data_IF_088252462467
#
_entry.id   IF_088252462467
#
_cell.length_a   1.000
_cell.length_b   1.000
_cell.length_c   1.000
_cell.angle_alpha   90.00
_cell.angle_beta   90.00
_cell.angle_gamma   90.00
#
_symmetry.space_group_name_H-M   'P 1'
#
loop_
_entity.id
_entity.type
_entity.pdbx_description
1 polymer ?
#
# COMPACT_ATOMS: atom_id res chain seq x y z
N UNK A 1 14.75 6.54 -17.27
CA UNK A 1 16.07 6.35 -16.05
C UNK A 1 14.94 6.94 -15.01
N UNK A 2 14.38 5.59 -14.30
CA UNK A 2 13.99 5.91 -13.05
C UNK A 2 13.90 4.24 -12.29
N UNK A 3 15.00 3.84 -12.05
CA UNK A 3 15.14 2.74 -11.40
C UNK A 3 15.55 2.75 -10.66
N UNK A 4 15.13 3.96 -9.54
CA UNK A 4 15.06 3.59 -7.91
C UNK A 4 13.43 3.21 -7.84
N UNK A 5 13.84 2.06 -6.51
CA UNK A 5 12.51 1.78 -5.81
C UNK A 5 11.85 2.48 -5.62
N UNK A 6 10.69 3.07 -5.52
CA UNK A 6 9.77 3.95 -4.90
C UNK A 6 9.93 3.84 -3.43
N UNK A 7 10.09 5.51 -2.76
CA UNK A 7 10.13 5.22 -1.37
C UNK A 7 8.46 5.64 -0.96
N UNK A 8 8.09 4.48 0.11
CA UNK A 8 6.59 4.78 0.06
C UNK A 8 6.45 6.01 1.68
N UNK A 9 5.40 6.72 1.56
CA UNK A 9 4.72 7.42 2.89
C UNK A 9 5.14 6.47 4.58
N UNK A 10 4.42 5.48 4.33
CA UNK A 10 4.45 4.56 5.59
C UNK A 10 4.43 2.88 5.03
N UNK A 11 5.31 2.47 5.59
CA UNK A 11 5.23 1.12 5.19
C UNK A 11 5.01 0.40 6.76
N UNK A 12 4.49 -0.97 6.93
CA UNK A 12 4.42 -1.94 7.92
C UNK A 12 5.47 -2.84 7.45
N UNK A 13 6.57 -3.07 8.29
CA UNK A 13 7.49 -3.98 7.86
C UNK A 13 7.36 -5.16 9.13
N UNK A 14 7.51 -6.44 8.39
CA UNK A 14 7.28 -8.09 9.49
C UNK A 14 8.85 -8.27 10.32
N UNK A 15 8.40 -8.64 11.28
CA UNK A 15 9.77 -8.60 12.25
C UNK A 15 10.11 -7.64 13.37
N UNK A 16 11.19 -7.50 13.47
CA UNK A 16 12.24 -6.37 14.85
C UNK A 16 12.68 -5.60 13.96
N UNK A 17 12.63 -4.60 14.83
CA UNK A 17 13.81 -3.60 14.50
C UNK A 17 15.16 -4.12 14.31
N UNK A 18 15.63 -4.97 15.38
CA UNK A 18 16.85 -5.96 14.99
C UNK A 18 17.17 -6.21 14.18
N UNK A 19 16.18 -7.19 13.58
CA UNK A 19 16.83 -8.12 11.92
C UNK A 19 17.23 -7.00 10.89
N UNK A 20 16.91 -5.66 11.02
CA UNK A 20 17.52 -4.58 9.94
C UNK A 20 18.60 -3.83 10.18
N UNK A 21 19.75 -4.23 11.38
CA UNK A 21 20.59 -3.25 11.83
C UNK A 21 21.64 -3.40 10.76
N UNK A 22 21.27 -4.24 9.62
CA UNK A 22 22.63 -4.11 8.74
C UNK A 22 22.25 -4.56 7.35
N UNK A 23 20.94 -4.25 7.37
CA UNK A 23 20.18 -3.85 5.93
C UNK A 23 18.60 -3.94 5.73
N UNK A 24 18.76 -2.95 4.86
CA UNK A 24 17.09 -2.54 4.77
C UNK A 24 15.84 -3.44 4.48
N UNK A 25 14.93 -3.30 4.92
CA UNK A 25 13.35 -4.11 4.88
C UNK A 25 13.54 -4.14 3.08
N UNK A 26 13.48 -5.56 2.29
CA UNK A 26 12.99 -5.88 1.42
C UNK A 26 11.92 -5.92 1.20
N UNK A 27 11.31 -6.12 -0.06
CA UNK A 27 9.94 -5.96 -0.94
C UNK A 27 9.32 -7.57 0.26
N UNK A 28 9.98 -8.77 0.29
CA UNK A 28 9.32 -9.99 1.39
C UNK A 28 9.13 -9.44 2.36
N UNK A 29 9.81 -8.60 3.50
CA UNK A 29 9.70 -7.75 4.75
C UNK A 29 8.17 -7.03 4.55
N UNK A 30 7.88 -6.55 3.89
CA UNK A 30 6.92 -5.24 3.57
C UNK A 30 5.64 -6.38 3.72
N UNK A 31 4.50 -5.85 4.75
CA UNK A 31 3.20 -6.06 5.01
C UNK A 31 2.18 -5.26 4.36
N UNK A 32 2.53 -4.48 4.50
CA UNK A 32 1.53 -2.93 4.32
C UNK A 32 2.67 -1.86 3.70
N UNK A 33 1.99 -1.33 2.31
CA UNK A 33 2.53 0.21 1.85
C UNK A 33 1.10 1.30 1.99
N UNK A 34 1.26 2.23 2.48
CA UNK A 34 0.63 3.18 2.53
C UNK A 34 1.02 4.65 1.75
N UNK A 35 0.50 5.39 0.70
CA UNK A 35 0.63 7.06 -0.02
C UNK A 35 -0.13 7.62 0.49
N UNK A 36 -0.35 8.66 1.00
CA UNK A 36 -1.21 9.40 1.06
C UNK A 36 -1.41 10.49 -0.07
N UNK A 37 -1.92 10.79 -1.05
CA UNK A 37 -1.82 11.24 -2.08
C UNK A 37 -2.98 12.88 -1.99
N UNK A 38 -2.40 13.69 -2.49
CA UNK A 38 -3.42 14.50 -3.05
C UNK A 38 -2.53 15.01 -4.80
N UNK A 39 -1.77 15.53 -4.66
CA UNK A 39 -0.98 15.64 -5.90
C UNK A 39 -0.39 14.81 -6.64
N UNK A 40 0.11 13.62 -5.68
CA UNK A 40 0.61 12.82 -6.74
C UNK A 40 -0.19 11.51 -7.16
N UNK A 41 -2.08 11.80 -6.36
CA UNK A 41 -2.75 10.97 -6.84
C UNK A 41 -2.41 9.67 -8.05
N UNK A 42 -2.58 10.97 -9.15
CA UNK A 42 -2.33 10.07 -10.55
C UNK A 42 -1.02 8.96 -10.70
N UNK A 43 0.15 9.24 -10.19
CA UNK A 43 1.21 8.66 -10.09
C UNK A 43 1.06 7.66 -9.16
N UNK A 44 0.44 7.75 -8.35
CA UNK A 44 0.34 6.77 -6.91
C UNK A 44 -0.66 5.34 -7.59
N UNK A 45 -1.76 5.76 -8.30
CA UNK A 45 -2.51 4.95 -9.22
C UNK A 45 -2.33 4.65 -9.98
N UNK A 46 -1.36 4.80 -11.23
CA UNK A 46 -0.63 4.42 -12.06
C UNK A 46 0.72 3.64 -11.73
N UNK A 47 1.86 4.23 -11.55
CA UNK A 47 3.52 3.61 -11.70
C UNK A 47 3.61 3.52 -10.27
N UNK A 48 3.55 3.91 -8.84
CA UNK A 48 3.70 2.70 -7.34
C UNK A 48 2.80 1.89 -7.74
N UNK A 49 1.63 1.81 -7.40
CA UNK A 49 0.94 0.46 -7.83
C UNK A 49 0.89 -0.49 -8.83
N UNK A 50 1.41 0.01 -9.86
CA UNK A 50 2.22 -1.16 -10.58
C UNK A 50 3.81 -1.27 -10.19
N UNK A 51 4.25 -0.81 -9.77
CA UNK A 51 5.65 -1.18 -8.71
C UNK A 51 5.82 -1.85 -7.78
N UNK A 52 4.94 -1.55 -6.64
CA UNK A 52 4.29 -2.53 -5.41
C UNK A 52 3.69 -3.80 -6.02
N UNK A 53 2.69 -3.92 -6.70
CA UNK A 53 2.30 -4.93 -7.48
C UNK A 53 2.95 -6.40 -7.91
N UNK A 54 4.16 -4.93 -8.17
CA UNK A 54 5.69 -5.95 -9.36
C UNK A 54 6.58 -6.68 -8.31
N UNK A 55 6.57 -5.95 -7.14
CA UNK A 55 7.59 -6.61 -6.37
C UNK A 55 6.77 -7.03 -5.13
N UNK A 56 5.50 -7.44 -5.75
CA UNK A 56 4.42 -8.59 -4.30
C UNK A 56 4.19 -7.92 -3.63
N UNK A 57 4.19 -6.92 -3.25
CA UNK A 57 3.90 -6.06 -1.88
C UNK A 57 1.96 -6.57 -1.55
N UNK A 58 1.49 -7.35 -0.52
CA UNK A 58 0.63 -8.16 -0.53
C UNK A 58 -1.41 -6.77 -0.36
N UNK A 59 -0.07 -5.90 0.35
CA UNK A 59 -1.45 -5.04 0.24
C UNK A 59 -1.22 -3.25 0.27
N UNK A 60 -1.74 -3.00 -0.66
CA UNK A 60 -1.00 -1.47 -1.07
C UNK A 60 -2.47 -0.46 -0.85
N UNK A 61 -1.97 0.45 -0.09
CA UNK A 61 -3.05 1.50 0.09
C UNK A 61 -2.65 2.71 -0.54
N UNK A 62 -3.80 3.61 -1.08
CA UNK A 62 -3.80 5.41 -1.00
C UNK A 62 -4.38 5.85 -0.25
N UNK A 63 -4.44 6.66 0.55
CA UNK A 63 -5.00 7.78 1.15
C UNK A 63 -5.20 8.73 0.54
N UNK A 64 -6.14 8.75 -0.35
CA UNK A 64 -6.94 9.22 -1.17
C UNK A 64 -7.43 10.83 -1.24
N UNK A 65 -6.85 12.03 -0.84
CA UNK A 65 -7.05 13.56 -0.10
C UNK A 65 -7.97 14.31 -1.27
N UNK A 66 -7.68 14.01 -2.63
CA UNK A 66 -8.68 14.37 -3.56
C UNK A 66 -10.14 13.87 -3.80
N UNK A 67 -10.30 12.47 -3.35
CA UNK A 67 -11.63 12.00 -3.42
C UNK A 67 -12.28 12.02 -1.92
N UNK A 68 -11.35 12.31 -1.18
CA UNK A 68 -11.68 11.68 0.26
C UNK A 68 -12.04 10.46 0.57
N UNK A 69 -11.15 9.29 0.14
CA UNK A 69 -11.34 7.98 -0.06
C UNK A 69 -10.15 7.41 0.44
N UNK A 70 -10.60 6.30 1.11
CA UNK A 70 -9.22 5.53 1.14
C UNK A 70 -9.31 3.90 -0.18
N UNK A 71 -8.14 3.83 -0.86
CA UNK A 71 -8.40 3.38 -1.97
C UNK A 71 -7.37 1.63 -1.22
N UNK A 72 -7.58 0.77 -1.44
CA UNK A 72 -7.03 -0.51 -0.75
C UNK A 72 -6.85 -1.78 -2.20
N UNK A 73 -5.88 -1.90 -2.59
CA UNK A 73 -5.58 -2.58 -3.19
C UNK A 73 -4.66 -3.90 -2.67
N UNK A 74 -5.43 -5.18 -2.92
CA UNK A 74 -4.95 -6.53 -2.90
C UNK A 74 -4.71 -7.68 -3.50
N UNK A 75 -4.15 -8.49 -3.70
CA UNK A 75 -3.63 -9.85 -4.43
C UNK A 75 -2.46 -9.36 -5.85
N UNK A 76 -1.43 -9.44 -5.59
CA UNK A 76 -0.49 -8.56 -6.87
C UNK A 76 -0.36 -10.02 -8.02
N UNK A 77 -0.61 -9.63 -9.05
CA UNK A 77 -0.27 -10.56 -9.90
C UNK A 77 0.80 -9.82 -11.24
N UNK A 78 0.95 -10.57 -11.82
CA UNK A 78 1.78 -10.08 -12.96
C UNK A 78 3.56 -9.93 -12.46
N UNK A 79 4.50 -9.86 -13.43
CA UNK A 79 5.44 -8.94 -13.48
C UNK A 79 5.54 -7.46 -14.44
N UNK A 80 6.63 -6.82 -13.57
CA UNK A 80 6.81 -5.74 -14.70
C UNK A 80 5.86 -4.92 -15.25
N UNK A 81 5.81 -4.57 -16.37
CA UNK A 81 4.58 -3.86 -16.71
C UNK A 81 3.13 -4.03 -16.77
N UNK A 82 3.22 -5.24 -16.90
CA UNK A 82 1.91 -6.20 -16.44
C UNK A 82 1.35 -6.56 -15.09
N UNK A 83 2.21 -5.86 -14.14
CA UNK A 83 2.25 -6.30 -12.96
C UNK A 83 0.45 -5.67 -12.21
N UNK A 84 -0.32 -6.17 -11.83
CA UNK A 84 -1.26 -5.02 -10.94
C UNK A 84 -1.33 -5.89 -9.74
N UNK A 85 -3.09 -4.99 -9.21
CA UNK A 85 -3.76 -6.32 -8.09
C UNK A 85 -4.56 -6.66 -8.87
N UNK A 86 -5.49 -7.65 -8.42
CA UNK A 86 -6.75 -8.05 -8.70
C UNK A 86 -7.77 -7.68 -8.04
N UNK A 87 -7.36 -7.39 -7.02
CA UNK A 87 -8.68 -6.72 -5.91
C UNK A 87 -8.59 -5.61 -5.65
N UNK A 88 -9.29 -5.24 -5.99
CA UNK A 88 -9.57 -3.16 -5.35
C UNK A 88 -10.73 -3.02 -4.35
N UNK A 89 -10.10 -2.10 -3.64
CA UNK A 89 -11.83 -1.76 -2.72
C UNK A 89 -11.76 -0.17 -2.38
N UNK A 90 -12.65 0.15 -2.83
CA UNK A 90 -12.84 2.27 -2.12
C UNK A 90 -13.69 1.78 -1.21
N UNK A 91 -13.23 3.11 -0.05
CA UNK A 91 -13.74 3.04 1.31
C UNK A 91 -14.06 4.65 1.09
N UNK A 92 -15.28 5.31 0.95
CA UNK A 92 -15.86 6.74 1.45
C UNK A 92 -15.50 7.05 2.85
N UNK A 93 -15.65 7.83 3.07
CA UNK A 93 -15.79 8.97 4.44
C UNK A 93 -16.43 7.86 5.78
N UNK A 94 -17.59 7.36 5.65
CA UNK A 94 -18.46 6.67 6.31
C UNK A 94 -17.97 5.02 6.34
N UNK A 95 -17.06 4.31 5.76
CA UNK A 95 -16.95 3.26 5.78
C UNK A 95 -15.69 3.08 6.57
N UNK A 96 -15.53 1.44 7.31
CA UNK A 96 -14.87 0.33 8.06
C UNK A 96 -13.74 0.36 7.02
N UNK A 97 -12.67 0.67 7.46
CA UNK A 97 -11.37 0.21 6.38
C UNK A 97 -11.15 -1.23 7.68
N UNK A 98 -10.77 -2.00 7.30
CA UNK A 98 -10.48 -3.92 7.76
C UNK A 98 -8.78 -3.68 7.51
N UNK A 99 -7.68 -3.47 8.04
CA UNK A 99 -6.34 -3.87 8.17
C UNK A 99 -6.41 -5.09 8.23
N UNK A 100 -5.96 -5.91 7.11
CA UNK A 100 -5.57 -7.18 7.13
C UNK A 100 -4.50 -7.20 6.34
N UNK A 101 -3.29 -8.32 7.38
CA UNK A 101 -2.15 -8.77 6.89
C UNK A 101 -1.53 -9.72 7.15
N UNK A 102 -1.14 -10.18 6.25
CA UNK A 102 -0.83 -11.70 6.10
C UNK A 102 -1.84 -12.70 6.55
N UNK A 103 -3.26 -12.46 6.09
CA UNK A 103 -4.25 -13.21 6.09
C UNK A 103 -5.07 -12.72 7.52
N UNK A 104 -4.52 -11.91 8.45
CA UNK A 104 -5.04 -12.23 9.66
C UNK A 104 -5.50 -10.42 9.78
N UNK A 105 -7.14 -9.89 10.39
CA UNK A 105 -7.28 -9.22 11.17
C UNK A 105 -6.86 -8.28 12.14
N UNK A 106 -6.05 -7.34 11.90
CA UNK A 106 -5.44 -6.51 12.83
C UNK A 106 -6.41 -5.40 13.69
N UNK A 107 -6.82 -4.87 12.97
CA UNK A 107 -8.03 -3.77 13.33
C UNK A 107 -9.30 -3.74 12.18
N UNK A 108 -10.16 -2.78 12.87
CA UNK A 108 -10.95 -2.14 11.90
C UNK A 108 -11.18 -0.65 12.32
N UNK A 109 -10.92 -0.37 11.30
CA UNK A 109 -10.58 1.78 11.28
C UNK A 109 -11.68 2.23 10.65
N UNK A 110 -11.87 3.10 11.23
CA UNK A 110 -13.19 3.96 10.39
C UNK A 110 -12.33 5.42 9.37
N UNK A 111 -12.99 5.26 8.11
CA UNK A 111 -12.12 5.86 7.45
C UNK A 111 -12.31 7.35 8.00
N UNK A 112 -12.96 7.91 8.53
CA UNK A 112 -13.27 9.30 9.25
C UNK A 112 -11.30 9.60 9.73
N UNK A 113 -11.47 8.60 10.46
CA UNK A 113 -10.21 8.37 11.75
C UNK A 113 -8.55 8.38 10.91
N UNK A 114 -9.03 8.04 9.10
CA UNK A 114 -7.43 8.07 8.64
C UNK A 114 -7.33 9.41 7.58
N UNK A 115 -8.78 9.86 7.25
CA UNK A 115 -8.79 10.91 6.34
C UNK A 115 -9.20 12.54 6.90
N UNK A 116 -8.70 13.13 6.88
CA UNK A 116 -8.92 14.69 7.40
C UNK A 116 -10.49 15.27 7.12
#
# INVERSE_FOLDING_TARGET
MFDSEPEPDIAIIRGKIRDYLHRHPGPADIGLVIEVAHASLAYDQTVKKRLYAAAKIPVYWIINLVNNQVEVYTEPTGTGRNATNQQEQIYGVNDEVRVVIDGRSLAIISAKEILP
#
